data_IF_456316692371
#
_entry.id   IF_456316692371
#
_cell.length_a   1.000
_cell.length_b   1.000
_cell.length_c   1.000
_cell.angle_alpha   90.00
_cell.angle_beta   90.00
_cell.angle_gamma   90.00
#
_symmetry.space_group_name_H-M   'P 1'
#
loop_
_entity.id
_entity.type
_entity.pdbx_description
1 polymer ?
#
# COMPACT_ATOMS: atom_id res chain seq x y z
N UNK A 1 -9.71 -10.93 2.40
CA UNK A 1 -9.08 -9.31 1.68
C UNK A 1 -8.11 -8.91 2.80
N UNK A 2 -6.92 -8.55 2.50
CA UNK A 2 -6.03 -8.10 3.10
C UNK A 2 -5.00 -6.93 2.19
N UNK A 3 -4.32 -6.18 3.36
CA UNK A 3 -3.08 -5.13 2.77
C UNK A 3 -2.08 -5.15 3.15
N UNK A 4 -1.00 -5.02 2.73
CA UNK A 4 0.34 -5.50 3.24
C UNK A 4 1.07 -4.08 2.50
N UNK A 5 2.01 -4.00 3.40
CA UNK A 5 2.81 -2.79 3.67
C UNK A 5 4.15 -3.09 3.54
N UNK A 6 5.19 -2.98 2.29
CA UNK A 6 6.36 -3.25 2.52
C UNK A 6 6.62 -1.68 2.74
N UNK A 7 7.56 -2.08 4.01
CA UNK A 7 8.46 -0.35 4.93
C UNK A 7 9.67 -1.05 4.83
N UNK A 8 10.25 0.17 5.10
CA UNK A 8 12.20 0.54 5.92
C UNK A 8 12.13 1.48 7.32
N UNK A 9 13.05 0.40 8.07
CA UNK A 9 13.23 1.11 9.43
C UNK A 9 13.63 2.18 9.44
N UNK A 10 13.97 2.67 8.56
CA UNK A 10 14.34 4.92 9.05
C UNK A 10 14.07 5.58 8.04
N UNK A 11 12.35 5.03 7.39
CA UNK A 11 11.89 5.58 6.19
C UNK A 11 11.03 7.17 6.86
N UNK A 12 10.89 7.44 6.39
CA UNK A 12 9.63 8.55 7.06
C UNK A 12 8.41 8.87 6.64
N UNK A 13 8.32 8.29 4.86
CA UNK A 13 7.32 8.40 4.20
C UNK A 13 6.58 7.01 4.59
N UNK A 14 7.22 5.97 5.12
CA UNK A 14 6.61 4.87 5.81
C UNK A 14 5.97 5.04 6.91
N UNK A 15 6.01 5.83 8.15
CA UNK A 15 6.14 6.25 9.40
C UNK A 15 4.76 7.25 9.14
N UNK A 16 4.42 7.98 8.22
CA UNK A 16 2.88 8.87 7.39
C UNK A 16 1.86 7.42 7.14
N UNK A 17 2.51 6.64 6.16
CA UNK A 17 1.80 5.38 5.45
C UNK A 17 1.09 4.70 7.25
N UNK A 18 2.19 4.26 7.94
CA UNK A 18 1.43 3.51 9.51
C UNK A 18 0.71 4.58 10.09
N UNK A 19 0.72 5.56 9.94
CA UNK A 19 -0.32 6.67 10.33
C UNK A 19 -2.08 6.41 9.43
N UNK A 20 -1.75 6.30 8.32
CA UNK A 20 -3.17 6.45 7.31
C UNK A 20 -3.57 4.96 7.60
N UNK A 21 -2.73 3.91 7.41
CA UNK A 21 -3.69 2.65 7.43
C UNK A 21 -3.94 2.47 8.65
N UNK A 22 -3.61 2.60 10.06
CA UNK A 22 -4.31 2.79 11.88
C UNK A 22 -5.30 3.76 10.98
N UNK A 23 -5.36 4.82 10.63
CA UNK A 23 -7.02 5.83 10.25
C UNK A 23 -8.08 4.48 9.63
N UNK A 24 -7.14 4.12 8.89
CA UNK A 24 -8.40 3.05 8.31
C UNK A 24 -8.71 2.22 8.51
N UNK A 25 -7.73 0.88 9.41
CA UNK A 25 -8.38 0.36 10.38
C UNK A 25 -9.26 0.36 11.41
N UNK A 26 -9.53 1.86 12.05
CA UNK A 26 -9.90 1.98 12.84
C UNK A 26 -11.78 2.14 12.17
N UNK A 27 -11.59 2.59 10.85
CA UNK A 27 -12.86 2.67 10.34
C UNK A 27 -13.48 1.37 9.53
N UNK A 28 -12.44 -0.11 9.07
CA UNK A 28 -12.85 -1.05 9.18
C UNK A 28 -12.08 -1.97 9.34
N UNK A 29 -12.24 -2.62 11.12
CA UNK A 29 -11.57 -3.43 12.15
C UNK A 29 -11.03 -4.71 11.39
N UNK A 30 -12.14 -5.23 10.39
CA UNK A 30 -11.67 -6.35 9.67
C UNK A 30 -11.12 -6.53 8.94
N UNK A 31 -10.13 -5.53 8.41
CA UNK A 31 -9.47 -5.65 6.97
C UNK A 31 -7.95 -5.68 7.87
N UNK A 32 -7.38 -7.22 7.55
CA UNK A 32 -5.53 -6.98 7.81
C UNK A 32 -5.15 -6.40 7.18
N UNK A 33 -4.05 -5.84 7.95
CA UNK A 33 -3.21 -4.68 7.43
C UNK A 33 -1.54 -5.50 8.53
N UNK A 34 -0.91 -6.05 7.14
CA UNK A 34 0.73 -6.86 7.85
C UNK A 34 1.35 -5.56 7.07
N UNK A 35 2.36 -5.81 7.57
CA UNK A 35 3.94 -4.85 7.56
C UNK A 35 4.66 -5.79 7.31
N UNK A 36 5.61 -5.44 6.63
CA UNK A 36 7.19 -6.39 5.95
C UNK A 36 8.12 -4.95 5.90
N UNK A 37 9.18 -5.20 6.65
CA UNK A 37 10.53 -4.53 6.47
C UNK A 37 11.37 -5.19 5.36
N UNK A 38 11.76 -4.48 4.25
CA UNK A 38 12.11 -5.39 2.96
C UNK A 38 13.77 -5.46 3.74
N UNK A 39 14.76 -4.85 4.82
CA UNK A 39 15.47 -5.43 5.09
C UNK A 39 15.47 -7.19 5.93
N UNK A 40 14.39 -6.84 6.51
CA UNK A 40 13.83 -8.11 7.36
C UNK A 40 13.43 -9.44 6.18
N UNK A 41 12.73 -8.99 5.31
CA UNK A 41 11.90 -10.29 4.11
C UNK A 41 12.74 -9.87 2.77
N UNK A 42 13.91 -9.72 2.50
CA UNK A 42 14.68 -9.39 1.35
C UNK A 42 14.10 -10.33 -0.14
N UNK A 43 13.95 -11.51 0.11
CA UNK A 43 13.28 -12.82 -0.91
C UNK A 43 12.22 -12.55 -1.52
N UNK A 44 11.08 -11.79 -0.24
CA UNK A 44 9.50 -11.45 -0.40
C UNK A 44 9.62 -10.57 -1.66
N UNK A 45 10.39 -8.97 -1.10
CA UNK A 45 10.50 -7.92 -1.47
C UNK A 45 10.97 -8.18 -2.60
N UNK A 46 11.88 -8.98 -3.34
CA UNK A 46 11.99 -8.98 -4.65
C UNK A 46 11.18 -9.78 -5.60
N UNK A 47 10.41 -10.83 -4.83
CA UNK A 47 9.66 -11.53 -5.48
C UNK A 47 8.07 -10.55 -5.88
N UNK A 48 7.83 -9.66 -5.03
CA UNK A 48 6.82 -8.75 -5.55
C UNK A 48 7.25 -7.73 -5.78
N UNK A 49 8.50 -7.81 -6.78
CA UNK A 49 9.19 -6.38 -7.72
C UNK A 49 8.55 -4.95 -6.62
N UNK A 50 9.65 -5.27 -5.21
CA UNK A 50 9.23 -3.96 -4.39
C UNK A 50 10.49 -2.75 -4.73
N UNK A 51 10.06 -1.44 -5.40
CA UNK A 51 11.56 -0.85 -5.94
C UNK A 51 11.35 0.33 -5.31
N UNK A 52 10.85 0.53 -4.27
CA UNK A 52 10.35 1.56 -3.48
C UNK A 52 9.57 1.54 -1.92
N UNK A 53 10.25 1.91 -1.27
CA UNK A 53 9.18 2.17 -0.17
C UNK A 53 8.64 3.57 0.70
N UNK A 54 7.19 3.49 1.17
CA UNK A 54 6.48 2.56 1.31
C UNK A 54 5.82 1.81 0.19
N UNK A 55 5.48 0.40 -0.37
CA UNK A 55 4.76 0.33 -1.31
C UNK A 55 3.77 -0.86 -0.38
N UNK A 56 2.24 -0.47 -0.92
CA UNK A 56 1.16 -1.11 -0.76
C UNK A 56 0.29 -2.21 -1.42
N UNK A 57 0.48 -3.46 -1.09
CA UNK A 57 -0.32 -3.97 -2.07
C UNK A 57 -1.58 -4.54 -1.61
N UNK A 58 -2.57 -4.56 -2.16
CA UNK A 58 -4.04 -4.87 -1.76
C UNK A 58 -4.27 -6.22 -2.70
N UNK A 59 -4.70 -7.16 -1.62
CA UNK A 59 -5.31 -8.60 -1.96
C UNK A 59 -6.27 -9.55 -1.55
N UNK A 60 -6.74 -10.55 -2.80
CA UNK A 60 -8.01 -11.15 -2.47
C UNK A 60 -7.62 -12.47 -2.20
N UNK A 61 -7.14 -13.14 -1.65
CA UNK A 61 -6.48 -14.42 -1.72
C UNK A 61 -4.94 -14.18 -2.01
N UNK A 62 -4.50 -14.71 -2.74
CA UNK A 62 -3.45 -14.68 -3.23
C UNK A 62 -3.57 -13.32 -4.36
N UNK A 63 -4.58 -13.21 -5.25
CA UNK A 63 -4.47 -12.61 -5.66
C UNK A 63 -4.54 -10.86 -5.33
N UNK A 64 -3.13 -10.10 -5.91
CA UNK A 64 -2.65 -8.34 -6.23
C UNK A 64 -3.93 -7.63 -7.08
N UNK A 65 -4.63 -7.11 -6.02
CA UNK A 65 -5.89 -6.39 -6.59
C UNK A 65 -5.41 -5.04 -7.04
N UNK A 66 -4.59 -4.47 -6.56
CA UNK A 66 -4.15 -3.04 -5.89
C UNK A 66 -2.57 -2.84 -5.58
N UNK A 67 -1.68 -1.84 -6.29
CA UNK A 67 -0.53 -1.82 -6.01
C UNK A 67 -0.87 0.01 -5.84
N UNK A 68 0.16 0.50 -5.08
CA UNK A 68 0.36 1.97 -4.51
C UNK A 68 2.08 1.91 -4.19
N UNK A 69 2.61 2.54 -4.80
CA UNK A 69 3.64 3.16 -4.07
C UNK A 69 3.68 4.87 -3.62
N UNK A 70 4.53 4.94 -2.79
CA UNK A 70 4.28 6.04 -2.25
C UNK A 70 3.16 6.54 -0.55
N UNK A 71 3.06 7.68 0.10
CA UNK A 71 2.02 8.14 1.37
C UNK A 71 0.75 7.77 0.74
N UNK A 72 -0.36 7.23 0.89
CA UNK A 72 -1.21 6.93 0.03
C UNK A 72 -2.34 8.12 1.46
N UNK A 73 -3.37 8.61 0.99
CA UNK A 73 -4.66 8.89 1.75
C UNK A 73 -5.27 7.88 2.64
N UNK A 74 -6.02 7.86 3.21
CA UNK A 74 -7.18 6.83 4.09
C UNK A 74 -8.02 6.74 3.24
N UNK A 75 -8.68 7.93 2.31
CA UNK A 75 -9.76 7.31 1.34
C UNK A 75 -9.55 6.91 0.02
N UNK A 76 -7.92 7.13 -0.37
CA UNK A 76 -7.30 6.03 -2.00
C UNK A 76 -7.78 4.74 -1.11
N UNK A 77 -6.89 4.80 0.25
CA UNK A 77 -6.94 2.65 0.70
C UNK A 77 -8.21 2.46 0.79
N UNK A 78 -9.02 3.27 1.46
CA UNK A 78 -10.44 2.37 1.25
C UNK A 78 -11.27 2.38 -0.03
N UNK A 79 -10.93 3.18 -0.73
CA UNK A 79 -11.63 3.13 -2.53
C UNK A 79 -10.61 1.74 -2.93
N UNK A 80 -9.17 1.53 -2.89
CA UNK A 80 -8.78 0.51 -2.86
C UNK A 80 -9.93 -0.87 -2.77
N UNK A 81 -9.55 -0.96 -1.29
CA UNK A 81 -10.49 -2.20 -0.87
C UNK A 81 -12.21 -2.58 -1.29
N UNK A 82 -12.49 -1.23 -1.55
CA UNK A 82 -13.87 -1.19 -2.30
C UNK A 82 -13.86 -2.16 -3.74
N UNK A 83 -13.12 -1.52 -4.33
CA UNK A 83 -13.08 -1.79 -5.32
C UNK A 83 -12.37 -3.31 -6.08
N UNK A 84 -11.79 -3.81 -4.65
CA UNK A 84 -11.19 -5.17 -4.55
C UNK A 84 -12.42 -6.53 -4.32
N UNK A 85 -13.06 -5.65 -3.86
CA UNK A 85 -14.40 -6.28 -3.45
C UNK A 85 -15.62 -6.73 -4.44
N UNK A 86 -15.48 -5.70 -5.21
CA UNK A 86 -16.21 -5.26 -5.98
C UNK A 86 -15.77 -6.55 -7.45
N UNK A 87 -14.57 -6.88 -7.52
CA UNK A 87 -14.07 -7.67 -8.76
C UNK A 87 -13.39 -7.05 -9.77
N UNK A 88 -13.43 -5.34 -9.30
CA UNK A 88 -12.97 -4.41 -10.82
C UNK A 88 -11.40 -5.44 -10.30
N UNK A 89 -10.79 -5.31 -11.73
CA UNK A 89 -9.39 -5.17 -11.79
C UNK A 89 -8.74 -4.00 -12.39
N UNK A 90 -8.06 -3.04 -11.67
CA UNK A 90 -7.02 -1.91 -12.46
C UNK A 90 -5.96 -2.69 -12.60
N UNK A 91 -6.15 -2.26 -14.35
CA UNK A 91 -4.91 -2.63 -14.61
C UNK A 91 -3.60 -1.82 -14.38
N UNK A 92 -2.96 -1.67 -14.04
CA UNK A 92 -1.39 -0.45 -14.50
C UNK A 92 -1.61 0.61 -13.12
N UNK A 93 -0.18 0.63 -12.47
CA UNK A 93 0.10 1.72 -11.52
C UNK A 93 -0.02 2.92 -12.42
N UNK A 94 0.01 4.25 -11.46
CA UNK A 94 0.39 5.72 -11.68
C UNK A 94 -0.02 6.81 -12.57
N UNK A 95 -0.98 7.25 -11.79
CA UNK A 95 -0.72 9.07 -11.89
C UNK A 95 -0.96 9.29 -9.98
N UNK A 96 -0.32 9.96 -9.61
CA UNK A 96 -0.18 11.25 -8.78
C UNK A 96 0.68 12.44 -9.25
N UNK A 97 0.16 13.45 -10.08
CA UNK A 97 0.48 14.84 -10.50
C UNK A 97 1.91 15.27 -9.44
N UNK A 98 2.93 15.07 -10.01
CA UNK A 98 3.95 15.34 -9.43
C UNK A 98 3.74 17.25 -9.03
N UNK A 99 3.66 17.24 -7.64
CA UNK A 99 3.62 18.76 -7.27
C UNK A 99 5.13 19.54 -7.87
N UNK A 100 4.58 20.75 -8.65
CA UNK A 100 5.57 21.59 -9.80
C UNK A 100 6.47 22.20 -8.51
N UNK A 101 7.81 22.17 -9.12
CA UNK A 101 9.34 22.58 -8.43
C UNK A 101 9.02 24.18 -8.30
N UNK A 102 9.36 24.75 -7.31
CA UNK A 102 9.44 25.75 -7.72
C UNK A 102 10.88 26.65 -7.70
N UNK A 103 10.75 26.95 -9.09
CA UNK A 103 12.05 28.04 -9.92
C UNK A 103 12.00 29.41 -9.05
#
# INVERSE_FOLDING_TARGET
MRVVMFSSLFCVPCQATRRTLAEVQRLLPWLPVEELDVAAHPDLAEAELIRSTPTILVRAGDREVLRAEGVPTAPQVLQAVVRAMDGAAPSGAADAPGRPDPA
#
